data_IF_736670218843
#
_entry.id   IF_736670218843
#
_cell.length_a   1.000
_cell.length_b   1.000
_cell.length_c   1.000
_cell.angle_alpha   90.00
_cell.angle_beta   90.00
_cell.angle_gamma   90.00
#
_symmetry.space_group_name_H-M   'P 1'
#
loop_
_entity.id
_entity.type
_entity.pdbx_description
1 polymer ?
#
# COMPACT_ATOMS: atom_id res chain seq x y z
N UNK A 1 11.00 2.91 11.84
CA UNK A 1 10.36 2.32 10.68
C UNK A 1 10.61 2.75 9.27
N UNK A 2 11.53 1.78 9.20
CA UNK A 2 12.27 2.42 7.81
C UNK A 2 11.24 2.58 6.33
N UNK A 3 11.00 3.84 6.34
CA UNK A 3 9.71 4.17 5.20
C UNK A 3 10.09 3.38 3.91
N UNK A 4 10.49 2.61 3.51
CA UNK A 4 10.72 1.27 2.59
C UNK A 4 9.34 0.62 2.12
N UNK A 5 9.05 1.01 0.54
CA UNK A 5 8.09 -0.15 0.12
C UNK A 5 8.93 -0.96 -0.55
N UNK A 6 9.02 -2.32 -0.06
CA UNK A 6 9.26 -3.70 -0.23
C UNK A 6 8.38 -3.88 -1.60
N UNK A 7 6.78 -3.63 -2.23
CA UNK A 7 6.31 -4.19 -2.96
C UNK A 7 4.86 -5.19 -2.51
N UNK A 8 4.56 -5.73 -3.51
CA UNK A 8 3.04 -6.54 -2.98
C UNK A 8 3.87 -8.45 -3.44
N UNK A 9 2.90 -9.09 -2.52
CA UNK A 9 3.34 -10.33 -2.10
C UNK A 9 2.09 -11.16 -2.02
N UNK A 10 1.31 -10.92 -2.30
CA UNK A 10 -0.19 -11.68 -2.28
C UNK A 10 -0.98 -11.27 -0.66
N UNK A 11 0.21 -11.31 0.53
CA UNK A 11 -0.56 -10.94 1.57
C UNK A 11 0.13 -9.43 2.35
N UNK A 12 0.78 -8.83 1.72
CA UNK A 12 1.59 -7.35 2.22
C UNK A 12 0.34 -6.42 3.13
N UNK A 13 0.73 -6.44 3.77
CA UNK A 13 0.45 -4.97 4.81
C UNK A 13 1.67 -4.40 5.18
N UNK A 14 0.51 -2.84 4.61
CA UNK A 14 2.00 -1.90 4.42
C UNK A 14 1.27 -0.49 5.64
N UNK A 15 1.90 -0.08 6.58
CA UNK A 15 1.71 0.35 7.79
C UNK A 15 2.13 1.68 7.59
N UNK A 16 1.39 3.39 7.14
CA UNK A 16 2.05 4.45 7.15
C UNK A 16 2.38 4.88 8.23
N UNK A 17 2.81 6.18 8.21
CA UNK A 17 3.83 7.54 9.10
C UNK A 17 2.36 8.05 10.29
N UNK A 18 1.37 7.94 9.72
CA UNK A 18 -0.04 8.03 10.16
C UNK A 18 -0.36 7.29 11.56
N UNK A 19 0.06 5.80 11.22
CA UNK A 19 -0.01 5.10 11.89
C UNK A 19 -1.13 3.76 11.95
N UNK A 20 -1.84 3.78 10.56
CA UNK A 20 -2.63 3.35 9.81
C UNK A 20 -2.58 2.19 9.37
N UNK A 21 -2.59 0.89 9.20
CA UNK A 21 -2.21 -0.39 8.07
C UNK A 21 -3.54 -0.94 7.33
N UNK A 22 -2.72 -0.76 6.35
CA UNK A 22 -3.73 -1.61 5.07
C UNK A 22 -3.66 -2.52 4.88
N UNK A 23 -4.23 -3.76 3.97
CA UNK A 23 -3.77 -5.10 3.81
C UNK A 23 -4.25 -4.70 1.63
N UNK A 24 -3.08 -5.39 0.97
CA UNK A 24 -3.20 -5.40 -0.11
C UNK A 24 -5.39 -6.16 -0.58
N UNK A 25 -5.80 -5.63 -1.07
CA UNK A 25 -7.31 -6.35 -1.42
C UNK A 25 -7.04 -7.54 -2.96
N UNK A 26 -6.56 -7.54 -3.25
CA UNK A 26 -6.19 -8.61 -4.15
C UNK A 26 -5.06 -9.43 -3.72
N UNK A 27 -4.77 -11.14 -3.85
CA UNK A 27 -4.18 -11.63 -3.29
C UNK A 27 -2.96 -11.46 -5.29
N UNK A 28 -3.93 -11.85 -6.22
CA UNK A 28 -2.90 -11.67 -7.24
C UNK A 28 -2.03 -10.69 -7.72
N UNK A 29 -2.02 -9.13 -7.10
CA UNK A 29 -1.38 -8.00 -7.06
C UNK A 29 0.32 -8.43 -6.84
N UNK A 30 0.98 -8.56 -7.53
CA UNK A 30 2.14 -8.64 -7.45
C UNK A 30 3.16 -7.67 -8.31
N UNK A 31 3.44 -6.58 -7.02
CA UNK A 31 4.46 -4.82 -7.60
C UNK A 31 5.76 -5.15 -7.23
N UNK A 32 6.77 -4.65 -7.64
CA UNK A 32 8.34 -4.38 -7.04
C UNK A 32 7.87 -3.45 -6.25
N UNK A 33 8.42 -2.83 -5.39
CA UNK A 33 9.07 -1.99 -4.35
C UNK A 33 9.46 -1.00 -5.07
N UNK A 34 9.26 0.33 -4.23
CA UNK A 34 9.56 1.28 -4.65
C UNK A 34 10.83 2.21 -5.02
N UNK A 35 11.64 2.33 -5.92
CA UNK A 35 12.79 2.34 -5.87
C UNK A 35 13.27 4.01 -5.11
N UNK A 36 12.32 4.76 -4.61
CA UNK A 36 12.83 5.67 -4.26
C UNK A 36 12.45 5.59 -2.18
N UNK A 37 13.59 5.97 -1.76
CA UNK A 37 13.55 5.89 -0.64
C UNK A 37 12.71 7.07 0.51
N UNK A 38 12.02 6.78 1.25
CA UNK A 38 10.72 7.08 1.65
C UNK A 38 9.70 7.76 0.99
N UNK A 39 9.11 6.78 -0.02
CA UNK A 39 7.92 6.93 -1.04
C UNK A 39 6.67 8.10 -0.57
N UNK A 40 6.45 8.90 -1.07
CA UNK A 40 5.37 9.51 -0.54
C UNK A 40 4.21 8.14 -1.13
N UNK A 41 3.42 8.28 0.07
CA UNK A 41 1.88 7.55 -0.24
C UNK A 41 0.51 8.22 0.35
N UNK A 42 -0.59 7.57 0.04
CA UNK A 42 -1.32 8.46 -0.13
C UNK A 42 -2.89 7.21 -0.06
N UNK A 43 -3.36 7.07 0.42
CA UNK A 43 -5.00 6.30 0.68
C UNK A 43 -6.36 7.34 -0.09
N UNK A 44 -7.06 6.61 -0.94
CA UNK A 44 -8.29 7.54 -1.72
C UNK A 44 -9.08 6.43 -1.35
N UNK A 45 -10.39 6.73 -0.98
CA UNK A 45 -11.78 6.28 -0.74
C UNK A 45 -12.58 6.62 -1.88
N UNK A 46 -12.41 5.27 -2.78
CA UNK A 46 -13.60 5.26 -4.06
C UNK A 46 -14.74 4.54 -3.78
N UNK A 47 -15.98 4.55 -4.87
CA UNK A 47 -17.29 4.11 -4.84
C UNK A 47 -16.55 2.73 -4.08
N UNK A 48 -15.68 1.83 -4.94
CA UNK A 48 -14.57 0.60 -4.65
C UNK A 48 -14.17 0.32 -3.93
N UNK A 49 -14.17 0.85 -3.06
CA UNK A 49 -13.34 1.12 -1.84
C UNK A 49 -12.01 2.02 -1.94
N UNK A 50 -11.02 1.25 -1.05
CA UNK A 50 -9.71 2.02 -1.17
C UNK A 50 -8.88 1.56 -2.03
N UNK A 51 -8.11 3.01 -2.37
CA UNK A 51 -7.16 2.44 -3.13
C UNK A 51 -5.80 3.41 -2.44
N UNK A 52 -4.59 2.63 -3.17
CA UNK A 52 -3.42 3.16 -2.42
C UNK A 52 -2.53 3.37 -3.32
N UNK A 53 -1.83 5.12 -3.40
CA UNK A 53 -0.65 5.41 -4.12
C UNK A 53 1.02 5.88 -3.11
N UNK A 54 1.17 5.12 -3.94
CA UNK A 54 2.89 4.65 -3.51
C UNK A 54 3.73 5.53 -4.75
N UNK A 55 4.53 6.39 -4.43
CA UNK A 55 5.66 6.58 -5.53
C UNK A 55 6.12 5.52 -6.28
N UNK A 56 6.02 5.62 -7.62
CA UNK A 56 7.09 4.88 -8.17
C UNK A 56 6.18 3.21 -8.52
N UNK A 57 5.12 3.14 -7.94
CA UNK A 57 4.22 2.11 -8.02
C UNK A 57 3.14 2.22 -8.70
N UNK A 58 2.46 1.09 -9.91
CA UNK A 58 0.88 1.41 -9.64
C UNK A 58 -0.21 1.62 -8.49
N UNK A 59 -1.05 2.08 -9.06
CA UNK A 59 -2.29 2.00 -7.83
C UNK A 59 -2.66 0.72 -7.60
N UNK A 60 -3.26 0.24 -6.31
CA UNK A 60 -3.45 -1.12 -6.51
C UNK A 60 -5.13 -0.88 -5.12
N UNK A 61 -6.01 -1.38 -5.01
CA UNK A 61 -6.31 -1.67 -4.11
C UNK A 61 -6.11 -2.15 -2.44
N UNK A 62 -6.44 -1.82 -1.51
CA UNK A 62 -6.40 -2.18 -0.42
C UNK A 62 -7.74 -2.00 0.76
N UNK A 63 -7.67 -2.85 1.82
CA UNK A 63 -8.29 -2.58 2.65
C UNK A 63 -8.35 -2.40 4.58
N UNK A 64 -8.54 -1.89 5.05
CA UNK A 64 -7.92 -1.12 6.06
C UNK A 64 -7.76 -2.63 7.29
N UNK A 65 -6.83 -2.22 7.69
CA UNK A 65 -6.55 -3.54 8.78
C UNK A 65 -7.46 -3.14 10.29
N UNK A 66 -8.27 -3.68 10.93
CA UNK A 66 -9.02 -3.28 11.95
C UNK A 66 -8.51 -4.27 13.15
N UNK A 67 -7.75 -3.28 14.34
CA UNK A 67 -7.40 -3.94 15.36
C UNK A 67 -8.56 -4.94 16.30
#
# INVERSE_FOLDING_TARGET
>A
MNGSFGGLGGATVIELEDGTAWKQANADDHFRGSPVDHPGAAVIRGVFGYKMRIEGVPEFYVDPVRK
#
